data_IF_341911451050
#
_entry.id   IF_341911451050
#
_cell.length_a   1.000
_cell.length_b   1.000
_cell.length_c   1.000
_cell.angle_alpha   90.00
_cell.angle_beta   90.00
_cell.angle_gamma   90.00
#
_symmetry.space_group_name_H-M   'P 1'
#
loop_
_entity.id
_entity.type
_entity.pdbx_description
1 polymer ?
#
# COMPACT_ATOMS: atom_id res chain seq x y z
N UNK A 1 -7.92 -7.26 10.53
CA UNK A 1 -6.49 -7.15 9.67
C UNK A 1 -4.84 -8.15 9.98
N UNK A 2 -4.49 -9.05 8.40
CA UNK A 2 -3.49 -9.62 9.11
C UNK A 2 -2.33 -8.50 8.16
N UNK A 3 -1.04 -8.77 8.23
CA UNK A 3 0.18 -8.30 8.25
C UNK A 3 1.19 -9.67 7.25
N UNK A 4 1.67 -9.26 5.97
CA UNK A 4 2.51 -10.12 5.62
C UNK A 4 3.58 -9.41 5.01
N UNK A 5 4.57 -10.04 5.24
CA UNK A 5 6.05 -9.61 4.83
C UNK A 5 6.30 -9.97 3.60
N UNK A 6 6.11 -9.40 2.26
CA UNK A 6 6.47 -9.29 1.04
C UNK A 6 8.20 -9.33 0.72
N UNK A 7 8.83 -9.84 -0.29
CA UNK A 7 10.21 -9.58 -0.20
C UNK A 7 9.96 -9.04 -1.74
N UNK A 8 10.31 -7.50 -2.07
CA UNK A 8 10.24 -6.62 -3.56
C UNK A 8 12.12 -6.69 -3.75
N UNK A 9 12.38 -6.67 -4.73
CA UNK A 9 13.43 -6.14 -5.58
C UNK A 9 13.67 -4.59 -6.14
N UNK A 10 14.34 -3.93 -5.71
CA UNK A 10 14.92 -2.26 -5.95
C UNK A 10 16.68 -2.49 -5.84
N UNK A 11 16.87 -2.31 -7.12
CA UNK A 11 18.35 -1.80 -7.73
C UNK A 11 19.14 -3.25 -7.16
N UNK A 12 18.62 -4.61 -7.74
CA UNK A 12 19.15 -5.46 -7.24
C UNK A 12 19.53 -6.28 -5.82
N UNK A 13 18.49 -5.35 -5.19
CA UNK A 13 18.78 -5.57 -3.58
C UNK A 13 17.17 -6.31 -3.15
N UNK A 14 17.10 -7.37 -2.55
CA UNK A 14 15.46 -7.68 -2.56
C UNK A 14 15.31 -7.27 -0.64
N UNK A 15 14.19 -6.56 -0.15
CA UNK A 15 14.28 -6.14 0.95
C UNK A 15 12.69 -6.72 1.33
N UNK A 16 12.16 -6.54 2.75
CA UNK A 16 10.67 -6.36 3.38
C UNK A 16 9.72 -5.66 3.06
N UNK A 17 8.74 -5.68 2.35
CA UNK A 17 7.60 -4.78 2.43
C UNK A 17 6.40 -5.38 3.33
N UNK A 18 6.26 -4.58 3.93
CA UNK A 18 5.21 -4.87 5.39
C UNK A 18 3.65 -5.03 4.18
N UNK A 19 2.63 -5.53 4.13
CA UNK A 19 1.53 -5.63 3.61
C UNK A 19 0.37 -5.84 4.08
N UNK A 20 -0.52 -4.65 4.91
CA UNK A 20 -2.01 -5.01 5.29
C UNK A 20 -2.63 -5.91 4.77
N UNK A 21 -3.84 -7.11 4.92
CA UNK A 21 -4.87 -7.05 4.51
C UNK A 21 -6.14 -7.21 5.13
N UNK A 22 -6.93 -6.38 4.74
CA UNK A 22 -8.48 -5.75 5.45
C UNK A 22 -9.23 -7.08 5.46
N UNK A 23 -10.18 -7.09 5.82
CA UNK A 23 -10.99 -8.41 6.30
C UNK A 23 -11.73 -8.09 4.86
N UNK A 24 -12.36 -6.70 4.74
CA UNK A 24 -13.08 -6.26 3.37
C UNK A 24 -11.85 -6.70 1.75
N UNK A 25 -10.54 -6.98 1.90
CA UNK A 25 -9.73 -6.81 0.85
C UNK A 25 -9.32 -5.52 0.41
N UNK A 26 -9.02 -4.63 1.65
CA UNK A 26 -8.35 -3.46 1.13
C UNK A 26 -6.59 -4.01 1.74
N UNK A 27 -6.42 -3.18 0.95
CA UNK A 27 -4.44 -2.91 1.13
C UNK A 27 -4.31 -2.04 1.94
N UNK A 28 -3.20 -2.02 3.04
CA UNK A 28 -2.69 -1.54 3.56
C UNK A 28 -1.20 -1.17 3.57
N UNK A 29 -0.69 0.07 3.13
CA UNK A 29 0.98 -0.39 2.40
C UNK A 29 1.24 1.07 2.94
N UNK A 30 2.69 0.93 3.29
CA UNK A 30 3.46 1.76 4.02
C UNK A 30 3.52 2.88 2.52
N UNK A 31 3.13 4.47 2.85
CA UNK A 31 2.90 5.50 1.85
C UNK A 31 4.27 5.39 0.93
N UNK A 32 5.44 5.99 1.76
CA UNK A 32 7.01 5.48 1.06
C UNK A 32 6.94 5.00 0.17
N UNK A 33 6.35 3.38 0.03
CA UNK A 33 6.55 1.82 -0.75
C UNK A 33 5.53 2.30 -1.92
N UNK A 34 4.84 3.37 -2.14
CA UNK A 34 3.93 3.68 -3.12
C UNK A 34 4.83 5.48 -3.73
N UNK A 35 5.74 5.48 -2.88
CA UNK A 35 5.76 7.00 -3.12
C UNK A 35 4.55 7.99 -2.94
N UNK A 36 3.72 8.12 -2.46
CA UNK A 36 2.46 8.62 -2.35
C UNK A 36 2.71 10.34 -1.98
N UNK A 37 2.78 11.42 -3.04
CA UNK A 37 2.94 12.52 -2.68
C UNK A 37 2.09 13.51 -1.55
N UNK A 38 3.22 14.25 -1.16
CA UNK A 38 2.55 14.82 0.43
C UNK A 38 1.14 15.38 0.33
N UNK A 39 0.79 16.04 -0.94
CA UNK A 39 -0.17 16.33 -1.08
C UNK A 39 -1.83 15.30 -1.24
N UNK A 40 -1.18 13.66 -1.77
CA UNK A 40 -2.66 12.71 -1.80
C UNK A 40 -2.78 12.60 -0.32
N UNK A 41 -1.28 12.78 0.71
CA UNK A 41 -1.72 12.46 1.93
C UNK A 41 -2.40 13.56 2.43
N UNK A 42 -2.02 14.81 2.22
CA UNK A 42 -3.36 15.69 2.94
C UNK A 42 -4.55 15.61 2.28
N UNK A 43 -4.49 15.07 1.25
CA UNK A 43 -6.30 15.16 0.78
C UNK A 43 -7.33 13.81 1.26
N UNK A 44 -6.10 12.92 1.97
CA UNK A 44 -6.73 11.38 2.36
C UNK A 44 -7.61 11.92 3.48
N UNK A 45 -7.51 12.98 4.30
CA UNK A 45 -8.11 13.72 5.69
C UNK A 45 -9.47 13.71 4.93
N UNK A 46 -9.44 14.35 3.71
CA UNK A 46 -10.87 14.55 3.56
C UNK A 46 -11.82 13.49 2.08
N UNK A 47 -11.20 12.46 1.95
CA UNK A 47 -11.62 11.86 1.25
C UNK A 47 -12.93 10.92 1.25
N UNK A 48 -13.94 11.22 0.71
CA UNK A 48 -15.38 10.70 0.97
C UNK A 48 -15.54 9.27 0.85
N UNK A 49 -14.41 8.36 0.41
CA UNK A 49 -15.16 7.09 0.66
C UNK A 49 -14.81 6.21 2.13
N UNK A 50 -15.81 5.07 1.32
CA UNK A 50 -15.97 3.82 2.52
C UNK A 50 -14.86 3.05 3.29
N UNK A 51 -14.96 3.75 4.65
CA UNK A 51 -14.09 3.14 5.30
C UNK A 51 -12.95 3.76 6.31
N UNK A 52 -11.91 3.36 7.19
CA UNK A 52 -10.59 4.09 7.00
C UNK A 52 -9.94 4.02 5.84
N UNK A 53 -9.02 5.62 6.03
CA UNK A 53 -8.12 5.57 5.02
C UNK A 53 -6.62 5.80 5.22
N UNK A 54 -5.97 5.14 6.85
CA UNK A 54 -4.93 5.47 7.44
C UNK A 54 -5.27 5.01 8.70
N UNK A 55 -4.33 4.02 8.92
CA UNK A 55 -4.30 3.17 9.97
C UNK A 55 -2.45 3.49 11.01
N UNK A 56 -2.73 3.31 12.01
CA UNK A 56 -1.66 3.98 12.84
C UNK A 56 -1.37 2.33 13.39
N UNK A 57 -0.43 1.77 13.57
CA UNK A 57 0.59 0.68 14.31
C UNK A 57 1.26 1.50 15.25
N UNK A 58 0.44 1.41 16.47
CA UNK A 58 0.67 1.44 17.33
C UNK A 58 2.55 1.14 18.00
N UNK A 59 2.56 -0.08 17.62
CA UNK A 59 3.68 -0.88 18.43
C UNK A 59 5.15 -0.74 17.32
N UNK A 60 4.76 -0.17 16.00
CA UNK A 60 5.98 0.01 15.33
C UNK A 60 6.09 1.75 14.89
N UNK A 61 5.03 2.65 15.44
CA UNK A 61 4.66 3.99 15.61
C UNK A 61 4.70 4.35 13.97
N UNK A 62 4.10 3.21 13.02
CA UNK A 62 4.14 3.68 11.51
C UNK A 62 2.59 4.06 10.96
N UNK A 63 2.44 4.25 9.80
CA UNK A 63 1.24 4.82 9.43
C UNK A 63 1.45 4.14 8.27
N UNK A 64 -0.28 3.19 8.15
CA UNK A 64 -0.29 3.04 6.33
C UNK A 64 -1.89 3.12 5.83
N UNK A 65 -1.63 3.33 4.47
CA UNK A 65 -2.39 4.12 3.56
C UNK A 65 -3.04 2.70 3.18
N UNK A 66 -4.77 3.18 2.55
CA UNK A 66 -5.67 2.35 1.88
C UNK A 66 -5.12 2.78 0.00
N UNK A 67 -4.22 1.81 -0.54
CA UNK A 67 -3.42 1.75 -0.75
C UNK A 67 -4.58 2.18 -2.50
N UNK A 68 -5.52 2.00 -2.61
CA UNK A 68 -6.42 2.26 -3.88
C UNK A 68 -7.39 3.54 -3.50
N UNK A 69 -7.92 4.30 -2.41
CA UNK A 69 -7.82 5.54 -2.09
C UNK A 69 -6.56 6.78 -2.53
N UNK A 70 -5.31 6.02 -2.51
CA UNK A 70 -4.36 7.11 -2.38
C UNK A 70 -3.99 7.19 -4.06
N UNK A 71 -4.37 6.02 -4.96
CA UNK A 71 -4.27 5.31 -6.29
C UNK A 71 -5.38 6.68 -6.81
N UNK A 72 -6.42 6.64 -6.46
CA UNK A 72 -7.68 7.19 -6.78
C UNK A 72 -7.50 8.58 -6.93
N UNK A 73 -6.53 9.25 -5.93
CA UNK A 73 -6.52 10.58 -5.47
C UNK A 73 -4.94 11.53 -6.51
N UNK A 74 -4.44 10.07 -6.77
CA UNK A 74 -3.27 11.08 -7.46
C UNK A 74 -3.58 11.30 -8.66
N UNK A 75 -3.63 12.67 -9.02
CA UNK A 75 -3.96 13.13 -10.37
C UNK A 75 -3.19 13.23 -11.28
N UNK A 76 -1.57 12.49 -11.63
CA UNK A 76 -0.72 12.86 -12.31
C UNK A 76 -1.22 11.19 -13.00
N UNK A 77 -1.93 11.00 -14.18
CA UNK A 77 -1.76 9.64 -14.66
C UNK A 77 -0.89 8.72 -14.97
N UNK A 78 0.80 9.41 -15.01
CA UNK A 78 1.45 8.61 -15.04
C UNK A 78 1.81 7.70 -13.85
N UNK A 79 1.83 8.80 -12.91
CA UNK A 79 2.33 8.54 -11.31
C UNK A 79 1.27 7.76 -10.97
N UNK A 80 0.00 7.89 -10.78
CA UNK A 80 -1.08 7.20 -10.68
C UNK A 80 -1.23 5.44 -11.38
N UNK A 81 -0.50 5.12 -12.50
CA UNK A 81 -0.52 4.43 -13.35
C UNK A 81 0.99 3.12 -12.62
N UNK A 82 1.71 4.00 -12.69
CA UNK A 82 2.98 3.15 -11.68
C UNK A 82 2.49 2.79 -10.20
N UNK A 83 2.04 3.40 -9.78
CA UNK A 83 1.27 3.00 -8.15
C UNK A 83 0.05 1.98 -8.09
N UNK A 84 -0.81 2.36 -9.79
CA UNK A 84 -1.75 0.76 -9.69
C UNK A 84 -0.82 -0.78 -10.34
N UNK A 85 0.49 -0.49 -10.67
CA UNK A 85 1.34 -1.47 -11.27
C UNK A 85 2.16 -2.11 -10.00
N UNK A 86 2.45 -0.92 -8.97
CA UNK A 86 3.23 -1.03 -7.77
C UNK A 86 1.90 -2.20 -6.47
N UNK A 87 0.78 -1.47 -6.90
CA UNK A 87 -0.35 -2.36 -6.21
C UNK A 87 -0.46 -3.86 -6.30
N UNK A 88 -0.34 -4.28 -7.89
CA UNK A 88 -0.95 -5.48 -8.66
C UNK A 88 0.00 -6.67 -8.21
N UNK A 89 1.79 -5.78 -8.43
CA UNK A 89 2.90 -6.44 -7.50
C UNK A 89 2.66 -7.35 -7.15
N UNK A 90 2.53 -6.07 -5.96
CA UNK A 90 2.39 -6.41 -4.02
C UNK A 90 1.07 -7.61 -4.21
N UNK A 91 0.22 -7.63 -5.12
CA UNK A 91 -0.71 -8.81 -4.75
C UNK A 91 -0.68 -9.92 -5.42
N UNK A 92 0.24 -9.92 -6.32
CA UNK A 92 1.06 -10.79 -6.84
C UNK A 92 1.68 -11.74 -5.73
N UNK A 93 2.99 -10.81 -4.54
CA UNK A 93 3.49 -11.28 -3.80
C UNK A 93 2.54 -11.77 -2.81
N UNK A 94 1.29 -11.63 -2.88
CA UNK A 94 0.39 -12.02 -1.65
C UNK A 94 -0.35 -13.18 -1.84
N UNK A 95 0.23 -13.78 -3.49
CA UNK A 95 -0.62 -14.79 -4.25
C UNK A 95 -0.15 -16.49 -2.87
N UNK A 96 -0.93 -16.95 -2.67
CA UNK A 96 -0.64 -18.24 -2.07
C UNK A 96 0.62 -19.33 -2.52
N UNK A 97 0.47 -19.28 -3.18
CA UNK A 97 1.63 -20.22 -4.15
C UNK A 97 3.08 -19.52 -3.80
N UNK A 98 3.17 -18.26 -3.39
CA UNK A 98 4.42 -17.49 -3.72
C UNK A 98 5.08 -17.10 -2.06
N UNK A 99 4.09 -17.94 -1.20
CA UNK A 99 4.77 -18.37 0.06
C UNK A 99 5.13 -19.71 0.35
N UNK A 100 6.17 -19.78 -0.31
CA UNK A 100 6.77 -21.15 -0.48
C UNK A 100 7.09 -21.39 1.09
N UNK A 101 6.99 -23.00 1.93
CA UNK A 101 7.16 -22.95 3.33
C UNK A 101 9.06 -23.02 3.57
#
# INVERSE_FOLDING_TARGET
MRFHDIFRLSNGVAYPVRVGVGPDGLLWIDPDELYVPQEVMLRLADYPGPGPLMLLDDGQRRVFVNARAVAELTPEPDVQKAMRETIDLLLDGLHPTNFRP
#
